data_IF_389982175798
#
_entry.id   IF_389982175798
#
_cell.length_a   1.000
_cell.length_b   1.000
_cell.length_c   1.000
_cell.angle_alpha   90.00
_cell.angle_beta   90.00
_cell.angle_gamma   90.00
#
_symmetry.space_group_name_H-M   'P 1'
#
loop_
_entity.id
_entity.type
_entity.pdbx_description
1 polymer ?
#
# COMPACT_ATOMS: atom_id res chain seq x y z
N UNK A 1 -36.38 43.57 -12.77
CA UNK A 1 -35.11 43.37 -12.08
C UNK A 1 -33.66 43.18 -13.02
N UNK A 2 -33.52 43.41 -14.34
CA UNK A 2 -32.44 43.07 -15.18
C UNK A 2 -31.61 44.13 -15.31
N UNK A 3 -30.62 44.76 -14.95
CA UNK A 3 -29.85 45.37 -14.72
C UNK A 3 -28.50 44.75 -15.39
N UNK A 4 -28.14 45.67 -17.00
CA UNK A 4 -27.26 45.20 -17.34
C UNK A 4 -25.55 45.58 -16.45
N UNK A 5 -24.95 44.93 -15.92
CA UNK A 5 -23.66 44.41 -15.93
C UNK A 5 -22.44 44.92 -16.52
N UNK A 6 -21.75 45.86 -16.74
CA UNK A 6 -20.68 45.86 -17.37
C UNK A 6 -19.12 44.74 -17.19
N UNK A 7 -18.94 44.15 -17.74
CA UNK A 7 -17.77 43.12 -16.89
C UNK A 7 -16.74 43.52 -17.71
N UNK A 8 -15.75 43.14 -17.46
CA UNK A 8 -14.14 43.22 -18.11
C UNK A 8 -14.32 41.78 -19.03
N UNK A 9 -14.09 41.11 -20.27
CA UNK A 9 -14.47 39.49 -21.16
C UNK A 9 -13.25 39.04 -20.24
N UNK A 10 -12.21 39.31 -19.67
CA UNK A 10 -10.91 38.36 -19.09
C UNK A 10 -11.85 37.72 -17.52
N UNK A 11 -12.65 38.63 -17.05
CA UNK A 11 -13.22 38.53 -15.94
C UNK A 11 -14.07 37.02 -16.12
N UNK A 12 -15.14 37.68 -17.13
CA UNK A 12 -15.97 36.45 -17.34
C UNK A 12 -15.06 35.37 -17.93
N UNK A 13 -14.48 35.29 -18.54
CA UNK A 13 -13.53 34.15 -19.03
C UNK A 13 -13.40 33.15 -17.55
N UNK A 14 -12.45 34.01 -16.64
CA UNK A 14 -12.00 33.35 -15.51
C UNK A 14 -13.23 32.80 -14.57
N UNK A 15 -14.33 33.56 -14.32
CA UNK A 15 -15.31 33.41 -13.53
C UNK A 15 -16.07 32.29 -14.73
N UNK A 16 -16.23 31.79 -15.71
CA UNK A 16 -16.49 30.33 -16.54
C UNK A 16 -15.72 29.28 -16.11
N UNK A 17 -14.19 29.35 -15.99
CA UNK A 17 -13.62 28.91 -16.36
C UNK A 17 -13.54 28.19 -14.84
N UNK A 18 -13.54 28.91 -13.61
CA UNK A 18 -14.13 28.81 -12.32
C UNK A 18 -15.26 27.78 -11.49
N UNK A 19 -16.20 28.42 -12.62
CA UNK A 19 -17.30 27.64 -12.97
C UNK A 19 -17.59 26.30 -13.37
N UNK A 20 -16.64 26.06 -14.54
CA UNK A 20 -16.53 24.91 -15.30
C UNK A 20 -15.64 23.81 -14.28
N UNK A 21 -15.00 24.07 -13.59
CA UNK A 21 -13.97 23.19 -12.84
C UNK A 21 -14.89 23.12 -11.32
N UNK A 22 -15.64 23.83 -11.12
CA UNK A 22 -16.42 23.60 -9.62
C UNK A 22 -17.53 22.87 -10.19
N UNK A 23 -18.02 22.72 -11.60
CA UNK A 23 -19.00 21.85 -11.77
C UNK A 23 -18.57 20.33 -12.00
N UNK A 24 -17.64 20.47 -12.92
CA UNK A 24 -16.72 19.15 -13.09
C UNK A 24 -16.36 18.46 -11.69
N UNK A 25 -15.67 19.38 -10.91
CA UNK A 25 -15.11 18.67 -9.44
C UNK A 25 -16.23 17.77 -8.88
N UNK A 26 -17.73 18.37 -8.87
CA UNK A 26 -18.87 18.53 -8.26
C UNK A 26 -19.73 17.40 -8.70
N UNK A 27 -19.87 17.41 -10.24
CA UNK A 27 -21.06 17.04 -10.72
C UNK A 27 -20.57 15.86 -11.92
N UNK A 28 -19.68 15.82 -11.92
CA UNK A 28 -18.78 14.47 -12.98
C UNK A 28 -17.92 13.65 -12.23
N UNK A 29 -16.96 14.19 -11.63
CA UNK A 29 -15.88 13.48 -10.61
C UNK A 29 -16.66 12.20 -9.81
N UNK A 30 -17.35 12.56 -8.84
CA UNK A 30 -18.26 11.95 -8.19
C UNK A 30 -19.14 10.45 -8.94
N UNK A 31 -19.94 10.61 -9.94
CA UNK A 31 -20.37 9.48 -11.33
C UNK A 31 -19.15 8.94 -11.71
N UNK A 32 -17.85 9.73 -12.23
CA UNK A 32 -16.78 8.88 -13.04
C UNK A 32 -15.95 7.94 -11.84
N UNK A 33 -15.80 8.94 -10.30
CA UNK A 33 -15.22 7.71 -9.32
C UNK A 33 -16.29 6.61 -9.60
N UNK A 34 -17.16 6.82 -8.87
CA UNK A 34 -18.63 5.54 -8.69
C UNK A 34 -17.79 4.16 -9.87
N UNK A 35 -18.30 4.94 -11.02
CA UNK A 35 -18.43 4.08 -11.76
C UNK A 35 -16.81 3.05 -12.37
N UNK A 36 -15.71 3.92 -12.07
CA UNK A 36 -14.01 3.14 -11.73
C UNK A 36 -14.26 2.58 -10.56
N UNK A 37 -15.01 3.09 -9.23
CA UNK A 37 -14.86 2.02 -8.12
C UNK A 37 -15.90 0.69 -8.79
N UNK A 38 -16.78 1.17 -9.14
CA UNK A 38 -17.90 -0.55 -9.14
C UNK A 38 -17.01 -1.15 -10.76
N UNK A 39 -16.45 -0.81 -11.26
CA UNK A 39 -15.64 -1.89 -12.35
C UNK A 39 -14.55 -2.12 -11.39
N UNK A 40 -13.36 -1.71 -10.09
CA UNK A 40 -12.44 -2.25 -9.69
C UNK A 40 -12.84 -3.51 -8.61
N UNK A 41 -14.07 -2.78 -7.88
CA UNK A 41 -15.37 -4.30 -7.27
C UNK A 41 -15.30 -5.42 -7.78
N UNK A 42 -15.56 -4.89 -9.22
CA UNK A 42 -16.00 -6.24 -9.90
C UNK A 42 -14.49 -7.21 -10.88
N UNK A 43 -13.58 -6.27 -10.98
CA UNK A 43 -12.29 -6.66 -10.80
C UNK A 43 -11.72 -7.65 -9.68
N UNK A 44 -11.78 -7.14 -8.71
CA UNK A 44 -11.84 -8.04 -7.33
C UNK A 44 -12.71 -9.09 -6.91
N UNK A 45 -14.12 -8.89 -7.40
CA UNK A 45 -14.59 -10.29 -7.15
C UNK A 45 -14.15 -11.13 -8.08
N UNK A 46 -13.86 -10.70 -9.23
CA UNK A 46 -13.37 -11.69 -10.41
C UNK A 46 -11.92 -12.28 -9.90
N UNK A 47 -10.91 -11.43 -9.61
CA UNK A 47 -9.68 -11.84 -8.68
C UNK A 47 -10.02 -12.97 -7.76
N UNK A 48 -10.71 -12.88 -6.33
CA UNK A 48 -10.77 -13.80 -5.39
C UNK A 48 -11.96 -14.93 -6.05
N UNK A 49 -12.46 -14.90 -6.95
CA UNK A 49 -13.14 -16.58 -7.39
C UNK A 49 -11.52 -17.31 -7.55
N UNK A 50 -10.85 -16.21 -8.25
CA UNK A 50 -9.42 -17.39 -8.69
C UNK A 50 -8.17 -17.57 -7.92
N UNK A 51 -8.16 -16.66 -6.62
CA UNK A 51 -7.05 -17.18 -5.52
C UNK A 51 -7.50 -18.27 -4.51
N UNK A 52 -6.82 -18.78 -4.10
CA UNK A 52 -7.01 -19.41 -2.68
C UNK A 52 -6.79 -19.22 -1.69
N UNK A 53 -6.64 -17.66 -1.51
CA UNK A 53 -6.97 -16.71 -0.39
C UNK A 53 -7.42 -15.50 -1.45
N UNK A 54 -8.84 -15.06 -0.68
CA UNK A 54 -9.36 -13.86 -1.14
C UNK A 54 -8.58 -12.63 -0.71
N UNK A 55 -8.43 -11.54 -1.51
CA UNK A 55 -7.68 -9.80 -1.39
C UNK A 55 -8.61 -9.71 -0.26
N UNK A 56 -7.63 -9.65 1.11
CA UNK A 56 -8.19 -9.01 2.22
C UNK A 56 -8.62 -7.04 2.23
N UNK A 57 -10.42 -7.11 2.71
CA UNK A 57 -10.69 -5.22 2.89
C UNK A 57 -10.08 -4.41 2.89
N UNK A 58 -8.53 -4.71 4.17
CA UNK A 58 -7.52 -4.30 4.32
C UNK A 58 -6.54 -3.43 3.44
N UNK A 59 -6.45 -4.07 2.45
CA UNK A 59 -5.59 -4.44 1.29
C UNK A 59 -6.17 -3.20 0.36
N UNK A 60 -7.89 -3.03 -0.04
CA UNK A 60 -8.54 -2.27 -0.69
C UNK A 60 -9.00 -1.16 0.02
N UNK A 61 -8.63 -0.93 1.14
CA UNK A 61 -9.00 0.31 1.92
C UNK A 61 -8.16 1.35 1.38
N UNK A 62 -8.49 2.70 1.41
CA UNK A 62 -7.62 3.85 0.46
C UNK A 62 -6.87 4.34 1.43
N UNK A 63 -5.82 4.50 0.76
CA UNK A 63 -4.42 4.87 1.67
C UNK A 63 -4.61 5.65 2.56
N UNK A 64 -5.43 6.79 2.40
CA UNK A 64 -5.54 7.68 3.08
C UNK A 64 -6.39 6.86 5.10
N UNK A 65 -7.33 6.46 4.66
CA UNK A 65 -7.84 5.91 5.48
C UNK A 65 -7.40 4.71 6.31
N UNK A 66 -6.53 4.07 5.38
CA UNK A 66 -5.40 3.42 6.45
C UNK A 66 -4.30 3.93 7.12
N UNK A 67 -3.87 5.43 6.79
CA UNK A 67 -3.42 5.91 7.79
C UNK A 67 -3.98 6.76 8.96
N UNK A 68 -4.97 7.49 8.48
CA UNK A 68 -5.61 7.52 9.86
C UNK A 68 -6.08 6.95 10.42
N UNK A 69 -6.26 5.38 10.33
CA UNK A 69 -6.75 4.69 11.21
C UNK A 69 -5.38 4.10 11.64
N UNK A 70 -4.21 4.21 11.23
CA UNK A 70 -3.07 4.03 11.97
C UNK A 70 -2.54 5.29 12.75
N UNK A 71 -2.28 6.51 12.29
CA UNK A 71 -1.84 7.54 13.24
C UNK A 71 -2.96 7.99 15.08
N UNK A 72 -4.45 7.49 14.35
CA UNK A 72 -5.31 7.38 15.82
C UNK A 72 -5.45 6.05 16.52
N UNK A 73 -4.32 5.26 16.31
CA UNK A 73 -4.61 4.15 16.84
C UNK A 73 -4.01 4.08 18.12
N UNK A 74 -4.55 3.53 19.72
CA UNK A 74 -4.22 3.79 20.47
C UNK A 74 -2.58 3.21 20.93
N UNK A 75 -2.11 2.61 20.57
CA UNK A 75 -0.05 2.32 20.50
C UNK A 75 0.96 3.51 19.81
N UNK A 76 -0.45 3.86 18.48
CA UNK A 76 0.57 5.44 18.27
C UNK A 76 0.71 6.28 18.92
N UNK A 77 -0.53 6.64 19.37
CA UNK A 77 -0.75 8.03 20.10
C UNK A 77 0.55 7.95 21.72
N UNK A 78 0.07 6.86 22.05
CA UNK A 78 0.78 6.41 23.13
C UNK A 78 2.39 6.26 22.98
N UNK A 79 2.67 6.43 21.96
CA UNK A 79 4.31 6.70 21.06
C UNK A 79 4.27 7.90 21.13
N UNK A 80 3.33 8.56 20.56
CA UNK A 80 3.36 10.24 20.15
C UNK A 80 3.61 10.79 21.68
N UNK A 81 2.91 10.43 22.54
CA UNK A 81 2.88 11.48 23.85
C UNK A 81 4.76 10.76 24.38
N UNK A 82 5.07 9.83 24.76
CA UNK A 82 6.27 9.27 24.79
C UNK A 82 7.24 9.84 24.27
N UNK A 83 7.25 9.75 22.80
CA UNK A 83 8.26 10.56 22.08
C UNK A 83 8.50 12.25 22.46
N UNK A 84 7.13 13.08 22.57
CA UNK A 84 7.13 13.99 23.30
C UNK A 84 7.58 14.47 24.12
N UNK A 85 7.70 13.63 25.21
CA UNK A 85 8.24 13.91 26.63
C UNK A 85 9.46 13.54 26.54
N UNK A 86 10.13 12.39 26.03
CA UNK A 86 11.39 12.39 25.97
C UNK A 86 12.88 13.57 25.14
N UNK A 87 11.63 14.03 24.17
CA UNK A 87 12.66 15.17 23.10
C UNK A 87 12.07 16.75 23.44
N UNK A 88 11.48 16.78 24.55
CA UNK A 88 10.67 18.27 24.63
C UNK A 88 9.69 19.05 23.67
N UNK A 89 9.46 18.09 22.93
CA UNK A 89 8.74 19.11 21.65
C UNK A 89 7.28 18.36 21.77
N UNK A 90 6.46 19.58 21.60
CA UNK A 90 5.06 19.40 21.77
C UNK A 90 4.54 18.37 21.01
N UNK A 91 3.35 18.14 21.61
CA UNK A 91 2.60 16.36 21.61
C UNK A 91 1.95 16.82 19.88
N UNK A 92 1.66 17.84 19.51
CA UNK A 92 1.37 18.40 18.05
C UNK A 92 2.05 18.07 17.08
N UNK A 93 3.24 18.29 17.30
CA UNK A 93 4.40 18.28 15.78
C UNK A 93 4.98 16.54 16.01
N UNK A 94 4.93 16.36 17.38
CA UNK A 94 5.44 14.33 17.42
C UNK A 94 4.26 13.78 16.78
N UNK A 95 2.99 14.46 17.00
CA UNK A 95 1.65 14.08 16.03
C UNK A 95 1.94 13.75 14.33
N UNK A 96 2.04 14.83 14.31
CA UNK A 96 2.89 15.39 13.13
C UNK A 96 4.22 14.34 12.19
N UNK A 97 5.16 14.40 13.14
CA UNK A 97 5.99 13.61 12.68
C UNK A 97 5.90 12.03 12.44
N UNK A 98 4.98 11.33 13.66
CA UNK A 98 4.37 9.96 13.20
C UNK A 98 2.86 10.14 11.84
N UNK A 99 2.23 11.24 11.97
CA UNK A 99 1.93 11.23 10.40
C UNK A 99 2.97 11.10 9.11
N UNK A 100 4.07 11.62 8.90
CA UNK A 100 4.79 11.88 7.96
C UNK A 100 5.77 9.89 7.93
N UNK A 101 5.48 9.53 9.26
CA UNK A 101 6.12 8.21 9.12
C UNK A 101 4.90 7.37 8.63
N UNK A 102 3.48 7.15 9.05
CA UNK A 102 2.14 6.61 8.55
C UNK A 102 2.19 6.46 6.92
N UNK A 103 2.70 7.85 6.43
CA UNK A 103 2.69 8.42 5.51
C UNK A 103 3.92 7.38 4.30
N UNK A 104 4.97 7.36 4.87
CA UNK A 104 6.02 6.46 4.63
C UNK A 104 5.83 4.63 4.10
N UNK A 105 5.10 4.76 5.19
CA UNK A 105 5.29 3.51 5.62
C UNK A 105 3.55 2.53 5.07
N UNK A 106 2.94 3.65 5.04
CA UNK A 106 1.19 2.37 4.70
C UNK A 106 1.65 2.59 2.56
N UNK A 107 1.19 1.60 2.38
CA UNK A 107 1.15 1.55 0.81
C UNK A 107 0.31 1.96 0.15
N UNK A 108 0.32 2.18 -1.46
CA UNK A 108 -0.66 2.55 -1.96
C UNK A 108 -1.29 1.47 -2.60
N UNK A 109 -0.98 0.05 -2.04
CA UNK A 109 -1.59 -0.72 -3.29
C UNK A 109 -2.79 -0.61 -3.85
N UNK A 110 -2.65 -1.47 -4.93
CA UNK A 110 -3.30 -1.50 -6.51
C UNK A 110 -3.43 -3.34 -6.74
N UNK A 111 -4.57 -3.80 -6.76
CA UNK A 111 -4.83 -5.00 -6.95
C UNK A 111 -4.80 -4.99 -8.63
N UNK A 112 -5.30 -3.83 -9.34
CA UNK A 112 -4.96 -3.98 -11.01
C UNK A 112 -3.58 -4.04 -11.09
N UNK A 113 -2.60 -3.33 -10.73
CA UNK A 113 -1.10 -2.90 -10.69
C UNK A 113 -0.68 -4.27 -10.14
N UNK A 114 -0.84 -4.97 -9.36
CA UNK A 114 -0.24 -5.74 -8.83
C UNK A 114 -0.80 -7.03 -9.40
N UNK A 115 -2.00 -7.66 -9.77
CA UNK A 115 -2.47 -8.78 -10.22
C UNK A 115 -2.64 -8.59 -11.88
N UNK A 116 -2.62 -7.79 -12.48
CA UNK A 116 -2.20 -7.34 -13.59
C UNK A 116 -1.08 -7.30 -14.76
N UNK A 117 0.06 -6.20 -14.17
CA UNK A 117 1.54 -6.02 -14.68
C UNK A 117 2.39 -7.05 -13.90
N UNK A 118 2.47 -6.05 -12.51
CA UNK A 118 3.27 -6.83 -11.35
C UNK A 118 3.76 -8.46 -11.80
N UNK A 119 2.64 -9.33 -12.08
CA UNK A 119 2.48 -10.63 -11.81
C UNK A 119 3.31 -11.17 -13.48
N UNK A 120 2.75 -10.43 -14.27
CA UNK A 120 2.90 -10.78 -15.56
C UNK A 120 4.61 -10.25 -15.85
N UNK A 121 4.64 -9.25 -15.26
CA UNK A 121 5.99 -8.61 -15.43
C UNK A 121 7.31 -9.59 -14.77
N UNK A 122 6.86 -9.76 -13.20
CA UNK A 122 7.67 -10.82 -12.48
C UNK A 122 8.02 -12.17 -13.26
N UNK A 123 6.79 -12.93 -13.94
CA UNK A 123 7.27 -14.13 -14.18
C UNK A 123 8.21 -14.14 -15.55
N UNK A 124 7.64 -12.85 -16.63
CA UNK A 124 8.44 -12.65 -17.81
C UNK A 124 10.15 -12.48 -17.24
N UNK A 125 10.27 -11.50 -15.99
CA UNK A 125 11.80 -11.23 -15.68
C UNK A 125 12.31 -12.81 -14.70
N UNK A 126 11.62 -13.39 -14.48
CA UNK A 126 12.29 -14.70 -13.72
C UNK A 126 12.22 -16.03 -14.60
N UNK A 127 11.27 -15.96 -15.60
CA UNK A 127 11.84 -17.02 -16.83
C UNK A 127 13.14 -16.47 -17.98
N UNK A 128 13.47 -15.00 -17.88
CA UNK A 128 14.51 -14.89 -18.99
C UNK A 128 15.82 -15.18 -18.08
N UNK A 129 15.56 -14.63 -16.44
CA UNK A 129 17.54 -14.55 -15.90
C UNK A 129 17.68 -16.33 -15.80
N UNK A 130 16.19 -16.75 -14.99
CA UNK A 130 16.17 -18.08 -14.53
C UNK A 130 15.24 -18.96 -14.57
N UNK A 131 16.13 -20.31 -14.93
CA UNK A 131 15.01 -21.89 -14.90
C UNK A 131 14.51 -21.92 -13.95
N UNK A 132 13.53 -21.21 -13.41
CA UNK A 132 12.26 -22.00 -11.89
C UNK A 132 12.16 -23.46 -12.35
N UNK A 133 12.86 -23.97 -11.35
CA UNK A 133 12.15 -25.72 -10.72
C UNK A 133 11.55 -25.18 -9.11
N UNK A 134 10.47 -25.81 -9.10
CA UNK A 134 9.66 -25.72 -8.05
C UNK A 134 10.51 -27.12 -7.46
N UNK A 135 11.13 -27.12 -6.40
CA UNK A 135 11.34 -28.51 -6.01
C UNK A 135 10.03 -29.08 -4.74
N UNK A 136 10.49 -29.79 -3.83
CA UNK A 136 8.63 -30.91 -3.94
C UNK A 136 8.74 -29.64 -2.29
N UNK A 137 7.31 -29.25 -3.82
CA UNK A 137 6.55 -28.79 -3.16
C UNK A 137 5.06 -29.33 -1.80
N UNK A 138 5.19 -28.92 -0.78
CA UNK A 138 4.44 -29.67 0.05
C UNK A 138 2.88 -28.97 0.10
N UNK A 139 2.07 -29.01 -1.38
CA UNK A 139 0.73 -28.81 -1.27
C UNK A 139 -0.14 -29.50 0.09
N UNK A 140 -0.12 -30.50 0.37
CA UNK A 140 -0.90 -31.19 0.97
C UNK A 140 -0.50 -30.47 2.30
N UNK A 141 0.49 -30.08 3.11
CA UNK A 141 0.63 -28.89 4.13
C UNK A 141 0.23 -27.79 4.45
N UNK A 142 0.31 -27.02 3.18
CA UNK A 142 -0.36 -25.77 2.68
C UNK A 142 -1.52 -25.69 2.67
N UNK A 143 -2.34 -26.86 2.31
CA UNK A 143 -4.08 -26.78 2.18
C UNK A 143 -4.30 -27.13 3.52
N UNK A 144 -3.65 -27.97 4.33
CA UNK A 144 -3.90 -28.10 6.01
C UNK A 144 -4.26 -26.49 7.02
N UNK A 145 -3.27 -25.68 6.12
CA UNK A 145 -3.39 -24.43 6.88
C UNK A 145 -5.14 -23.73 6.79
N UNK A 146 -4.94 -23.23 8.04
CA UNK A 146 -6.29 -22.70 8.64
C UNK A 146 -6.77 -21.69 7.11
N UNK A 147 -8.02 -21.27 6.24
CA UNK A 147 -8.35 -20.42 5.44
C UNK A 147 -8.13 -18.80 5.95
N UNK A 148 -8.49 -19.37 7.23
CA UNK A 148 -8.21 -17.40 7.98
C UNK A 148 -7.24 -17.49 8.73
N UNK A 149 -6.09 -18.18 8.64
CA UNK A 149 -4.94 -17.78 9.20
C UNK A 149 -4.04 -16.86 8.42
N UNK A 150 -3.37 -15.61 8.80
CA UNK A 150 -2.49 -15.07 8.51
C UNK A 150 -1.45 -15.97 7.84
N UNK A 151 -0.57 -15.97 6.49
CA UNK A 151 0.30 -16.67 6.34
C UNK A 151 1.37 -15.69 6.00
N UNK A 152 3.02 -16.00 7.31
CA UNK A 152 4.21 -15.09 7.19
C UNK A 152 5.16 -16.45 6.20
N UNK A 153 5.56 -15.62 5.02
CA UNK A 153 6.56 -16.14 4.91
C UNK A 153 8.02 -15.56 5.16
N UNK A 154 8.64 -16.23 5.41
CA UNK A 154 10.28 -16.41 6.00
C UNK A 154 10.99 -17.33 5.15
N UNK A 155 11.64 -16.53 4.38
CA UNK A 155 12.66 -16.80 2.97
C UNK A 155 13.94 -16.28 3.56
N UNK A 156 14.98 -17.24 3.20
CA UNK A 156 16.56 -16.79 2.64
C UNK A 156 16.25 -15.16 1.67
N UNK A 157 17.48 -14.78 1.90
CA UNK A 157 17.72 -13.39 0.97
C UNK A 157 19.15 -13.83 0.04
N UNK A 158 19.03 -13.89 -1.17
CA UNK A 158 20.19 -14.18 -2.01
C UNK A 158 20.22 -12.70 -3.04
N UNK A 159 19.29 -12.40 -3.68
CA UNK A 159 19.58 -11.12 -4.80
C UNK A 159 17.89 -10.58 -4.73
N UNK A 160 18.19 -9.39 -5.12
CA UNK A 160 16.86 -8.40 -5.39
C UNK A 160 15.93 -9.24 -6.59
N UNK A 161 16.89 -10.41 -6.63
CA UNK A 161 15.28 -11.07 -7.97
C UNK A 161 14.33 -11.72 -7.07
N UNK A 162 14.45 -12.18 -5.73
CA UNK A 162 14.24 -12.91 -4.49
C UNK A 162 12.42 -12.18 -4.81
N UNK A 163 12.48 -10.86 -4.57
CA UNK A 163 11.00 -10.38 -4.72
C UNK A 163 10.54 -10.65 -5.79
N UNK A 164 10.67 -10.68 -7.34
CA UNK A 164 9.86 -10.83 -8.43
C UNK A 164 9.99 -11.98 -8.63
N UNK A 165 10.69 -13.57 -7.63
CA UNK A 165 10.31 -14.92 -8.13
C UNK A 165 9.19 -14.55 -6.55
N UNK A 166 9.31 -14.10 -5.41
CA UNK A 166 8.46 -14.75 -4.84
C UNK A 166 6.82 -13.65 -5.34
N UNK A 167 6.74 -12.61 -6.01
CA UNK A 167 5.71 -12.31 -6.77
C UNK A 167 5.12 -13.11 -7.45
N UNK A 168 6.06 -13.77 -8.19
CA UNK A 168 5.51 -14.66 -9.56
C UNK A 168 5.11 -16.20 -8.76
N UNK A 169 5.83 -16.45 -7.42
CA UNK A 169 5.01 -17.58 -7.12
C UNK A 169 4.12 -18.18 -5.89
N UNK A 170 4.01 -16.66 -5.51
CA UNK A 170 2.51 -16.80 -4.24
C UNK A 170 1.41 -16.21 -5.03
N UNK A 171 1.99 -15.17 -6.22
CA UNK A 171 0.82 -14.67 -7.20
C UNK A 171 -0.30 -15.42 -7.08
N UNK A 172 -0.29 -16.51 -7.09
CA UNK A 172 -1.34 -17.39 -7.52
C UNK A 172 -2.68 -17.41 -6.00
N UNK A 173 -1.54 -17.70 -4.62
CA UNK A 173 -2.30 -17.88 -3.56
C UNK A 173 -3.11 -16.72 -2.33
N UNK A 174 -1.98 -15.30 -2.85
CA UNK A 174 -2.51 -14.28 -2.12
C UNK A 174 -1.51 -12.86 -2.60
N UNK A 175 -2.17 -11.61 -2.73
CA UNK A 175 -1.51 -10.15 -2.48
C UNK A 175 -0.25 -10.43 -1.68
N UNK A 176 1.27 -10.57 -1.61
CA UNK A 176 2.16 -10.12 -0.83
C UNK A 176 2.04 -8.88 -0.51
N UNK A 177 2.82 -8.94 0.92
CA UNK A 177 3.30 -7.34 1.67
C UNK A 177 4.48 -7.78 1.65
N UNK A 178 5.53 -6.94 1.34
CA UNK A 178 7.17 -6.91 1.84
C UNK A 178 7.69 -5.91 2.33
N UNK A 179 8.80 -6.28 2.69
CA UNK A 179 9.21 -4.84 3.35
C UNK A 179 10.76 -4.81 2.33
N UNK A 180 10.61 -3.41 1.91
CA UNK A 180 12.26 -3.16 1.05
C UNK A 180 12.87 -1.92 1.70
N UNK A 181 14.09 -2.16 0.68
CA UNK A 181 14.98 -1.20 1.78
C UNK A 181 15.13 -0.01 1.14
N UNK A 182 15.85 1.00 1.62
CA UNK A 182 15.27 2.69 0.91
C UNK A 182 16.10 2.74 -0.14
N UNK A 183 17.08 1.80 -0.39
CA UNK A 183 17.43 2.02 -2.28
C UNK A 183 16.94 2.25 -3.06
N UNK A 184 16.38 1.13 -3.14
CA UNK A 184 14.85 1.24 -4.02
C UNK A 184 13.69 2.79 -3.96
N UNK A 185 13.95 3.76 -3.22
CA UNK A 185 13.05 4.62 -3.01
C UNK A 185 13.12 5.77 -3.92
N UNK A 186 14.04 5.14 -5.53
CA UNK A 186 14.05 6.26 -6.71
C UNK A 186 12.54 6.18 -7.27
N UNK A 187 12.73 7.15 -7.89
CA UNK A 187 11.24 7.77 -8.96
C UNK A 187 12.17 7.30 -10.65
N UNK A 188 11.28 5.97 -11.37
CA UNK A 188 10.05 6.04 -10.78
C UNK A 188 9.53 4.49 -9.76
N UNK A 189 10.74 3.74 -9.71
CA UNK A 189 10.49 2.70 -9.13
C UNK A 189 9.60 2.76 -7.60
N UNK A 190 9.82 4.01 -6.88
CA UNK A 190 9.20 4.09 -5.73
C UNK A 190 7.98 3.78 -5.81
N UNK A 191 7.34 4.69 -6.99
CA UNK A 191 5.72 4.30 -7.26
C UNK A 191 5.17 3.21 -7.69
N UNK A 192 5.85 2.41 -8.26
CA UNK A 192 5.20 0.80 -8.74
C UNK A 192 5.49 -0.22 -7.29
N UNK A 193 6.45 -0.05 -6.54
CA UNK A 193 6.76 -1.03 -5.42
C UNK A 193 5.78 -0.89 -4.23
N UNK A 194 5.26 0.43 -3.88
CA UNK A 194 4.21 1.12 -2.84
C UNK A 194 3.03 0.36 -3.76
N UNK A 195 2.76 0.67 -5.53
CA UNK A 195 1.36 -0.15 -5.92
C UNK A 195 1.16 -1.48 -5.58
N UNK A 196 1.85 -2.20 -5.75
CA UNK A 196 2.47 -3.91 -5.44
C UNK A 196 2.35 -4.10 -3.98
N UNK A 197 1.59 -2.98 -3.04
CA UNK A 197 1.56 -3.24 -1.84
C UNK A 197 3.12 -3.29 -0.38
N UNK A 198 4.33 -2.91 -1.07
CA UNK A 198 5.39 -3.35 -0.98
C UNK A 198 5.26 -1.24 0.13
N UNK A 199 6.06 -1.66 1.49
CA UNK A 199 6.45 -0.45 2.05
C UNK A 199 7.88 -0.60 2.58
N UNK A 200 8.53 0.69 2.60
CA UNK A 200 9.50 1.18 2.70
C UNK A 200 10.07 1.02 3.97
N UNK A 201 11.42 0.45 4.81
CA UNK A 201 11.25 0.31 5.80
C UNK A 201 12.85 1.35 6.06
N UNK A 202 13.27 2.07 6.76
CA UNK A 202 14.07 2.63 7.01
C UNK A 202 15.04 1.70 8.09
N UNK A 203 15.85 0.94 7.55
CA UNK A 203 16.75 -0.25 8.43
C UNK A 203 17.59 0.52 9.68
N UNK A 204 18.67 1.45 9.30
CA UNK A 204 19.02 2.05 10.38
C UNK A 204 18.61 3.30 11.03
N UNK A 205 17.79 3.26 10.93
CA UNK A 205 16.30 4.42 11.56
C UNK A 205 16.65 4.03 13.21
N UNK A 206 17.01 4.84 13.90
CA UNK A 206 17.95 4.83 15.59
C UNK A 206 16.04 5.62 16.04
N UNK A 207 15.64 6.39 15.35
CA UNK A 207 14.21 6.88 15.88
C UNK A 207 12.95 5.75 16.37
N UNK A 208 12.96 5.92 17.73
CA UNK A 208 11.61 4.87 18.29
C UNK A 208 10.64 4.88 17.85
N UNK A 209 9.89 6.29 17.79
CA UNK A 209 8.14 6.86 17.11
C UNK A 209 8.50 6.07 15.54
N UNK A 210 9.21 6.53 14.74
CA UNK A 210 9.29 5.69 13.71
C UNK A 210 9.07 3.88 13.49
N UNK A 211 10.15 3.46 14.79
CA UNK A 211 9.98 1.80 14.68
C UNK A 211 8.43 1.29 15.36
N UNK A 212 7.94 2.26 16.34
CA UNK A 212 6.27 2.41 16.68
C UNK A 212 5.61 2.14 15.52
N UNK A 213 5.72 3.06 15.02
CA UNK A 213 4.45 3.27 13.86
C UNK A 213 4.46 2.17 12.80
N UNK A 214 5.64 2.13 12.65
CA UNK A 214 5.96 0.71 11.84
C UNK A 214 5.64 -0.38 12.32
N UNK A 215 5.92 -1.09 13.35
CA UNK A 215 5.33 -1.82 13.99
C UNK A 215 3.88 -2.29 14.02
N UNK A 216 3.11 -1.03 14.38
CA UNK A 216 1.90 -1.59 14.56
C UNK A 216 1.16 -0.77 13.51
N UNK A 217 1.82 -0.17 12.13
CA UNK A 217 1.43 -1.33 11.02
C UNK A 217 1.27 -2.44 10.56
N UNK A 218 2.57 -3.13 10.53
CA UNK A 218 2.51 -4.30 10.43
C UNK A 218 2.19 -5.13 11.16
N UNK A 219 1.23 -4.99 12.45
CA UNK A 219 0.29 -6.05 13.52
C UNK A 219 -1.15 -5.78 12.97
N UNK A 220 -1.61 -4.46 12.45
CA UNK A 220 -2.61 -4.11 11.70
C UNK A 220 -2.65 -4.65 10.96
N UNK A 221 -1.40 -5.11 9.66
CA UNK A 221 -1.92 -5.83 8.56
C UNK A 221 -1.62 -7.40 8.35
N UNK A 222 -1.39 -7.90 9.86
CA UNK A 222 -0.78 -8.76 9.74
C UNK A 222 -2.53 -9.53 10.18
N UNK A 223 -2.90 -8.80 11.59
CA UNK A 223 -4.49 -9.31 11.78
C UNK A 223 -5.45 -8.95 11.11
N UNK A 224 -5.19 -8.45 9.71
CA UNK A 224 -6.32 -7.99 8.93
C UNK A 224 -6.22 -9.47 7.83
N UNK A 225 -5.27 -10.26 7.83
CA UNK A 225 -5.18 -11.13 6.82
C UNK A 225 -3.95 -11.31 5.70
N UNK A 226 -3.02 -9.86 5.97
CA UNK A 226 -2.13 -9.45 4.58
C UNK A 226 -1.43 -10.52 4.95
N UNK A 227 -0.67 -11.42 3.92
CA UNK A 227 -0.11 -12.06 3.86
C UNK A 227 1.37 -11.33 3.99
N UNK A 228 1.92 -11.73 4.47
CA UNK A 228 3.93 -10.88 4.61
C UNK A 228 5.16 -11.86 4.60
N UNK A 229 5.72 -11.06 3.86
CA UNK A 229 6.88 -12.32 3.21
C UNK A 229 8.01 -10.93 3.97
N UNK A 230 8.91 -12.28 4.95
CA UNK A 230 10.26 -11.14 5.52
C UNK A 230 11.35 -12.35 4.98
N UNK A 231 12.64 -11.49 5.06
CA UNK A 231 13.61 -12.14 4.53
C UNK A 231 14.86 -11.17 6.38
N UNK A 232 14.79 -12.54 6.91
CA UNK A 232 15.65 -12.40 7.95
C UNK A 232 16.89 -11.95 7.99
N UNK A 233 17.54 -12.49 7.16
CA UNK A 233 19.25 -12.38 6.69
C UNK A 233 19.26 -11.02 6.10
N UNK A 234 18.46 -10.03 5.26
CA UNK A 234 18.39 -8.66 5.57
C UNK A 234 18.92 -7.49 6.45
N UNK A 235 19.05 -7.88 7.55
CA UNK A 235 19.59 -6.86 8.54
C UNK A 235 18.27 -6.14 8.80
N UNK A 236 17.65 -6.06 9.57
CA UNK A 236 16.64 -4.69 10.75
C UNK A 236 18.21 -3.56 11.35
#
# INVERSE_FOLDING_TARGET
MFQTVQLPLWLLILILAFAAVTAASHFFFPSVRWFFRRRMERVVNQLNERLERPIEPFKLLRRQDMIQRLIYDAKVIEAVAEHAQETGVREDVAFQEATRYAREIVPSFSATAYFGFAIRLARWLSQAFYRVRLGYFNEEAINKIDPDATVIFIMNHRSNMDYVLVTYLAAERSALSYAVGEWARVWPLSRLIKSMGAYFIRRKSRNTLYRRVLARYVQMATAAGVAQAVFPEGGL
#
